data_IF_755460002513
#
_entry.id   IF_755460002513
#
_cell.length_a   1.000
_cell.length_b   1.000
_cell.length_c   1.000
_cell.angle_alpha   90.00
_cell.angle_beta   90.00
_cell.angle_gamma   90.00
#
_symmetry.space_group_name_H-M   'P 1'
#
loop_
_entity.id
_entity.type
_entity.pdbx_description
1 polymer ?
#
# COMPACT_ATOMS: atom_id res chain seq x y z
N UNK A 1 7.97 39.75 12.43
CA UNK A 1 9.29 38.79 11.72
C UNK A 1 10.16 40.06 11.33
N UNK A 2 11.21 39.82 11.67
CA UNK A 2 12.36 40.74 11.15
C UNK A 2 12.91 40.15 10.09
N UNK A 3 12.74 40.66 8.80
CA UNK A 3 13.09 40.10 7.80
C UNK A 3 14.90 39.64 7.59
N UNK A 4 14.93 38.19 7.75
CA UNK A 4 16.58 37.76 7.98
C UNK A 4 16.86 38.37 6.56
N UNK A 5 18.52 38.79 6.40
CA UNK A 5 18.96 39.47 5.50
C UNK A 5 19.68 38.38 4.86
N UNK A 6 19.18 37.66 3.71
CA UNK A 6 19.50 36.37 3.66
C UNK A 6 21.38 36.99 2.75
N UNK A 7 21.37 38.12 2.60
CA UNK A 7 22.77 38.57 1.57
C UNK A 7 23.83 38.81 2.73
N UNK A 8 23.92 38.48 3.55
CA UNK A 8 24.82 38.56 4.47
C UNK A 8 24.71 36.85 5.18
N UNK A 9 24.57 35.80 4.70
CA UNK A 9 24.57 34.76 5.34
C UNK A 9 24.82 34.14 4.63
N UNK A 10 26.32 33.87 4.87
CA UNK A 10 26.88 32.43 4.17
C UNK A 10 26.96 31.48 4.15
N UNK A 11 25.63 30.41 3.11
CA UNK A 11 25.10 29.49 3.05
C UNK A 11 26.03 28.45 3.25
N UNK A 12 25.82 27.26 4.45
CA UNK A 12 27.29 26.08 4.31
C UNK A 12 27.43 25.33 3.16
N UNK A 13 27.14 25.43 1.96
CA UNK A 13 27.36 24.44 1.10
C UNK A 13 28.66 25.87 0.24
N UNK A 14 28.49 27.43 0.57
CA UNK A 14 29.44 28.43 0.46
C UNK A 14 30.46 28.72 1.42
N UNK A 15 30.82 27.56 2.25
CA UNK A 15 31.54 27.64 3.36
C UNK A 15 31.11 28.60 5.03
N UNK A 16 29.67 28.32 4.74
CA UNK A 16 29.46 29.08 6.12
C UNK A 16 28.99 28.16 7.11
N UNK A 17 28.55 28.42 8.13
CA UNK A 17 28.08 27.73 9.52
C UNK A 17 26.76 26.55 9.02
N UNK A 18 27.41 25.62 8.75
CA UNK A 18 25.81 24.89 9.04
C UNK A 18 24.98 25.16 10.30
N UNK A 19 23.27 25.08 9.71
CA UNK A 19 22.73 25.19 11.48
C UNK A 19 22.75 23.74 11.86
N UNK A 20 22.79 22.94 11.78
CA UNK A 20 23.34 21.82 12.17
C UNK A 20 24.26 20.65 11.65
N UNK A 21 25.07 20.23 13.25
CA UNK A 21 26.42 19.68 13.02
C UNK A 21 26.25 18.20 13.13
N UNK A 22 25.63 17.99 13.57
CA UNK A 22 25.24 16.41 14.23
C UNK A 22 23.91 15.69 13.05
N UNK A 23 24.77 14.09 12.96
CA UNK A 23 23.93 13.80 11.67
C UNK A 23 22.41 13.78 12.39
N UNK A 24 21.86 13.61 11.49
CA UNK A 24 20.30 12.75 11.70
C UNK A 24 20.33 11.48 12.67
N UNK A 25 19.17 11.55 13.60
CA UNK A 25 19.09 10.28 14.10
C UNK A 25 18.53 9.02 13.33
N UNK A 26 18.55 8.10 13.18
CA UNK A 26 18.01 6.72 12.59
C UNK A 26 16.46 6.85 13.23
N UNK A 27 15.56 6.48 12.01
CA UNK A 27 14.36 6.50 12.22
C UNK A 27 14.16 5.04 12.33
N UNK A 28 14.76 4.98 14.04
CA UNK A 28 14.33 3.78 14.51
C UNK A 28 12.88 3.34 14.78
N UNK A 29 12.25 1.88 14.42
CA UNK A 29 11.10 1.77 15.23
C UNK A 29 10.67 0.84 15.75
N UNK A 30 11.59 -0.41 15.33
CA UNK A 30 12.00 -1.72 16.12
C UNK A 30 12.40 -1.60 17.22
N UNK A 31 11.62 -2.49 18.34
CA UNK A 31 12.36 -2.54 19.70
C UNK A 31 12.33 -3.65 20.81
N UNK A 32 12.08 -4.28 21.57
CA UNK A 32 12.03 -5.00 22.25
C UNK A 32 10.84 -6.19 21.66
N UNK A 33 9.83 -5.55 21.84
CA UNK A 33 8.58 -6.29 21.17
C UNK A 33 8.66 -6.95 19.67
N UNK A 34 9.32 -6.34 18.85
CA UNK A 34 9.68 -7.16 17.57
C UNK A 34 10.42 -7.62 17.93
N UNK A 35 11.31 -7.80 18.82
CA UNK A 35 12.78 -8.47 18.74
C UNK A 35 11.85 -10.45 19.18
N UNK A 36 10.70 -10.24 20.49
CA UNK A 36 10.00 -11.31 21.14
C UNK A 36 9.30 -11.55 20.12
N UNK A 37 8.41 -10.70 19.62
CA UNK A 37 7.87 -11.44 18.25
C UNK A 37 8.32 -12.74 17.26
N UNK A 38 9.45 -12.05 16.61
CA UNK A 38 9.89 -13.03 15.75
C UNK A 38 11.01 -14.18 16.58
N UNK A 39 11.48 -13.86 18.11
CA UNK A 39 11.89 -15.43 18.75
C UNK A 39 10.92 -15.98 18.04
N UNK A 40 9.23 -16.01 19.11
CA UNK A 40 8.31 -16.50 18.70
C UNK A 40 8.41 -17.41 17.67
N UNK A 41 8.39 -16.71 16.34
CA UNK A 41 8.50 -17.39 14.98
C UNK A 41 9.47 -18.24 15.13
N UNK A 42 11.24 -17.76 15.21
CA UNK A 42 12.38 -18.48 15.08
C UNK A 42 12.17 -20.02 15.92
N UNK A 43 12.13 -19.79 17.58
CA UNK A 43 11.35 -20.93 18.14
C UNK A 43 9.97 -22.11 17.90
N UNK A 44 9.04 -21.77 17.21
CA UNK A 44 8.50 -22.55 15.96
C UNK A 44 9.50 -23.57 14.85
N UNK A 45 9.99 -22.76 14.57
CA UNK A 45 10.71 -23.84 13.58
C UNK A 45 10.01 -23.64 11.89
N UNK A 46 9.09 -22.78 11.90
CA UNK A 46 8.47 -22.43 10.91
C UNK A 46 8.55 -20.76 10.43
N UNK A 47 9.17 -20.85 9.03
CA UNK A 47 9.66 -18.87 8.89
C UNK A 47 8.37 -18.76 7.94
N UNK A 48 7.60 -20.03 7.39
CA UNK A 48 6.69 -19.30 6.33
C UNK A 48 5.58 -20.83 6.48
N UNK A 49 4.27 -20.76 5.94
CA UNK A 49 3.65 -21.73 6.35
C UNK A 49 2.79 -21.94 5.19
N UNK A 50 2.90 -20.98 4.20
CA UNK A 50 2.24 -20.88 3.04
C UNK A 50 2.70 -22.41 2.33
N UNK A 51 1.12 -22.96 1.24
CA UNK A 51 1.55 -24.45 0.72
C UNK A 51 0.07 -24.28 -0.69
N UNK A 52 0.27 -24.94 -2.05
CA UNK A 52 -0.35 -24.38 -2.53
C UNK A 52 -1.39 -25.40 -2.84
N UNK A 53 -1.93 -25.65 -2.02
CA UNK A 53 -3.25 -26.87 -1.79
C UNK A 53 -4.08 -26.08 -1.21
N UNK A 54 -5.62 -26.49 -0.63
CA UNK A 54 -6.08 -26.90 0.52
C UNK A 54 -6.12 -27.69 1.32
N UNK A 55 -5.20 -28.45 1.95
CA UNK A 55 -4.71 -29.25 2.80
C UNK A 55 -5.23 -29.12 4.21
N UNK A 56 -6.47 -30.19 4.90
CA UNK A 56 -6.63 -29.75 6.07
C UNK A 56 -6.14 -29.60 7.27
N UNK A 57 -5.02 -30.29 6.56
CA UNK A 57 -3.61 -31.04 7.73
C UNK A 57 -2.70 -29.72 7.92
N UNK A 58 -2.55 -29.17 9.17
CA UNK A 58 -2.10 -27.67 9.90
C UNK A 58 -0.75 -28.80 9.79
N UNK A 59 0.35 -27.65 9.97
CA UNK A 59 0.20 -26.20 9.92
C UNK A 59 0.54 -25.48 8.55
N UNK A 60 0.29 -26.07 7.48
CA UNK A 60 0.56 -25.44 6.35
C UNK A 60 -0.98 -25.31 5.55
N UNK A 61 -1.01 -24.02 4.77
CA UNK A 61 -2.14 -23.70 4.28
C UNK A 61 -2.00 -22.49 3.03
N UNK A 62 -2.84 -22.67 2.19
CA UNK A 62 -3.04 -21.40 1.05
C UNK A 62 -3.28 -19.95 1.68
N UNK A 63 -3.30 -19.74 3.38
CA UNK A 63 -3.73 -18.52 3.36
C UNK A 63 -2.22 -18.16 4.44
N UNK A 64 -1.39 -19.17 4.59
CA UNK A 64 0.09 -18.28 4.94
C UNK A 64 -0.43 -19.47 6.82
N UNK A 65 0.47 -19.02 7.54
CA UNK A 65 0.41 -19.77 9.00
C UNK A 65 0.10 -18.51 9.83
N UNK A 66 0.02 -18.55 11.34
CA UNK A 66 -0.53 -18.16 12.30
C UNK A 66 -0.27 -16.20 12.23
N UNK A 67 0.89 -16.19 12.06
CA UNK A 67 1.37 -14.70 12.01
C UNK A 67 1.01 -13.88 10.62
N UNK A 68 0.70 -14.56 9.43
CA UNK A 68 0.10 -13.91 8.72
C UNK A 68 -1.16 -13.64 8.79
N UNK A 69 -2.03 -15.04 9.23
CA UNK A 69 -3.10 -14.76 9.25
C UNK A 69 -3.78 -13.95 10.38
N UNK A 70 -2.99 -13.96 11.27
CA UNK A 70 -3.70 -13.18 12.72
C UNK A 70 -3.39 -10.99 11.95
N UNK A 71 -1.93 -10.79 10.78
CA UNK A 71 -1.76 -9.75 10.59
C UNK A 71 -3.02 -9.53 9.89
N UNK A 72 -3.37 -10.29 9.05
CA UNK A 72 -4.80 -10.27 8.34
C UNK A 72 -6.19 -9.93 8.75
N UNK A 73 -5.64 -10.20 9.74
CA UNK A 73 -7.46 -10.36 10.75
C UNK A 73 -7.12 -8.52 11.46
N UNK A 74 -6.12 -8.66 11.97
CA UNK A 74 -5.56 -7.35 12.62
C UNK A 74 -6.00 -6.48 11.83
N UNK A 75 -5.09 -6.26 10.65
CA UNK A 75 -4.96 -5.31 10.06
C UNK A 75 -6.71 -4.78 9.17
N UNK A 76 -7.27 -5.53 8.74
CA UNK A 76 -8.99 -5.81 8.69
C UNK A 76 -9.90 -5.21 9.77
N UNK A 77 -9.86 -5.44 10.87
CA UNK A 77 -10.30 -4.86 11.76
C UNK A 77 -9.74 -3.32 12.06
N UNK A 78 -8.71 -3.07 11.88
CA UNK A 78 -8.18 -1.36 12.17
C UNK A 78 -8.62 -0.82 11.03
N UNK A 79 -8.88 -1.40 9.98
CA UNK A 79 -9.23 -0.39 8.87
C UNK A 79 -10.78 -0.53 8.80
N UNK A 80 -11.77 -1.32 9.36
CA UNK A 80 -12.87 -1.82 9.33
C UNK A 80 -13.10 -2.38 7.64
N UNK A 81 -12.49 -3.08 7.01
CA UNK A 81 -12.53 -3.75 6.14
C UNK A 81 -12.90 -5.48 6.25
N UNK A 82 -13.67 -5.74 4.84
CA UNK A 82 -13.89 -7.75 4.90
C UNK A 82 -12.52 -8.16 4.77
N UNK A 83 -11.70 -7.74 4.29
CA UNK A 83 -10.63 -8.91 3.52
C UNK A 83 -9.35 -8.07 3.76
N UNK A 84 -8.07 -8.65 4.10
CA UNK A 84 -6.78 -7.99 4.12
C UNK A 84 -6.43 -9.03 3.99
N UNK A 85 -4.89 -8.88 2.71
CA UNK A 85 -3.91 -9.75 1.92
C UNK A 85 -2.74 -9.26 2.04
N UNK A 86 -2.29 -10.00 3.08
CA UNK A 86 -0.76 -9.73 3.09
C UNK A 86 0.11 -10.03 1.67
N UNK A 87 1.38 -9.38 1.50
CA UNK A 87 2.26 -9.66 -0.04
C UNK A 87 3.74 -9.16 0.34
N UNK A 88 4.36 -9.53 -0.20
CA UNK A 88 6.06 -8.94 0.18
C UNK A 88 5.92 -7.97 -0.23
N UNK A 89 5.70 -7.29 -0.42
CA UNK A 89 5.74 -5.76 -0.96
C UNK A 89 4.41 -4.77 -1.53
N UNK A 90 4.55 -3.50 -1.21
CA UNK A 90 3.24 -3.18 -1.90
C UNK A 90 3.74 -3.41 -3.63
N UNK A 91 4.82 -3.39 -4.31
CA UNK A 91 4.78 -2.88 -5.65
C UNK A 91 4.06 -4.03 -6.06
N UNK A 92 3.71 -5.53 -5.48
CA UNK A 92 3.49 -6.89 -5.94
C UNK A 92 2.07 -6.88 -5.44
N UNK A 93 1.36 -5.90 -4.28
CA UNK A 93 0.30 -5.73 -4.32
C UNK A 93 -0.87 -5.04 -4.96
N UNK A 94 0.51 -3.97 -5.68
CA UNK A 94 -0.19 -3.22 -7.18
C UNK A 94 -0.28 -4.58 -8.29
N UNK A 95 0.44 -4.86 -8.83
CA UNK A 95 0.71 -5.71 -9.54
C UNK A 95 -0.68 -6.83 -9.09
N UNK A 96 -0.69 -7.64 -7.96
CA UNK A 96 -1.75 -8.37 -7.73
C UNK A 96 -3.10 -7.53 -7.83
N UNK A 97 -3.63 -6.30 -7.70
CA UNK A 97 -4.86 -5.44 -7.83
C UNK A 97 -5.04 -5.33 -9.18
N UNK A 98 -3.87 -5.28 -10.14
CA UNK A 98 -4.13 -5.27 -11.22
C UNK A 98 -4.59 -6.50 -12.11
N UNK A 99 -3.91 -7.50 -11.56
CA UNK A 99 -4.56 -8.58 -12.01
C UNK A 99 -6.09 -9.20 -11.59
N UNK A 100 -6.04 -9.10 -10.09
CA UNK A 100 -7.56 -8.77 -9.55
C UNK A 100 -8.39 -7.82 -10.03
N UNK A 101 -8.47 -7.45 -10.68
CA UNK A 101 -9.33 -6.43 -11.46
C UNK A 101 -9.48 -6.85 -12.82
N UNK A 102 -9.15 -7.86 -13.06
CA UNK A 102 -9.07 -8.52 -14.61
C UNK A 102 -8.19 -7.75 -16.05
N UNK A 103 -7.59 -6.80 -15.53
CA UNK A 103 -6.77 -5.70 -16.40
C UNK A 103 -5.90 -6.76 -16.84
N UNK A 104 -6.22 -6.30 -18.54
CA UNK A 104 -5.00 -7.40 -19.32
C UNK A 104 -4.34 -6.44 -20.69
N UNK A 105 -3.72 -7.34 -21.93
CA UNK A 105 -3.75 -6.18 -22.53
C UNK A 105 -4.66 -5.47 -23.94
N UNK A 106 -4.03 -4.07 -23.56
CA UNK A 106 -4.24 -3.29 -24.42
C UNK A 106 -5.28 -2.63 -23.44
N UNK A 107 -5.73 -3.16 -22.32
CA UNK A 107 -6.36 -2.06 -21.49
C UNK A 107 -5.71 -0.79 -20.97
N UNK A 108 -6.14 0.30 -20.84
CA UNK A 108 -5.48 1.19 -19.73
C UNK A 108 -5.99 1.61 -19.00
N UNK A 109 -4.97 1.82 -17.79
CA UNK A 109 -4.88 2.17 -16.28
C UNK A 109 -4.52 3.68 -16.05
N UNK A 110 -5.05 4.85 -15.66
CA UNK A 110 -4.96 5.88 -15.53
C UNK A 110 -3.56 6.15 -14.07
N UNK A 111 -2.45 7.07 -14.31
CA UNK A 111 -1.59 6.53 -13.11
C UNK A 111 -1.15 8.21 -13.05
N UNK A 112 -0.71 8.39 -11.85
CA UNK A 112 0.18 9.60 -11.58
C UNK A 112 1.49 9.54 -12.25
N UNK A 113 2.37 10.79 -12.72
CA UNK A 113 3.35 10.96 -13.24
C UNK A 113 4.73 11.59 -12.13
N UNK A 114 4.03 11.86 -10.57
CA UNK A 114 4.61 11.92 -9.69
C UNK A 114 4.09 11.11 -8.50
N UNK A 115 4.87 9.98 -8.76
CA UNK A 115 4.83 8.89 -7.51
C UNK A 115 6.09 8.11 -7.99
N UNK A 116 6.05 7.20 -6.94
CA UNK A 116 7.22 5.78 -7.45
C UNK A 116 6.82 5.05 -8.91
N UNK A 117 7.67 4.79 -9.37
CA UNK A 117 7.72 4.11 -10.89
C UNK A 117 6.58 2.58 -10.37
N UNK A 118 6.58 2.13 -9.34
CA UNK A 118 5.62 1.10 -9.53
C UNK A 118 4.41 0.92 -9.76
N UNK A 119 3.59 2.27 -9.75
CA UNK A 119 2.07 2.67 -9.97
C UNK A 119 2.14 2.53 -11.78
N UNK A 120 3.03 2.89 -12.16
CA UNK A 120 2.77 3.31 -13.60
C UNK A 120 3.43 1.53 -14.20
N UNK A 121 4.09 0.67 -13.66
CA UNK A 121 5.09 -0.33 -14.02
C UNK A 121 3.80 -1.88 -13.62
N UNK A 122 3.03 -1.57 -12.47
CA UNK A 122 1.62 -2.13 -12.30
C UNK A 122 1.05 -2.68 -13.52
N UNK A 123 0.49 -1.47 -14.64
CA UNK A 123 -0.16 -2.32 -15.49
C UNK A 123 0.52 -3.30 -16.74
N UNK A 124 1.55 -2.71 -16.88
CA UNK A 124 2.49 -3.03 -17.59
C UNK A 124 3.00 -4.55 -17.84
N UNK A 125 2.60 -5.46 -16.45
CA UNK A 125 2.84 -7.01 -16.14
C UNK A 125 2.03 -7.52 -16.66
N UNK A 126 0.60 -6.96 -17.11
CA UNK A 126 -0.30 -7.99 -17.80
C UNK A 126 -0.63 -7.46 -19.17
N UNK A 127 0.32 -6.61 -19.64
CA UNK A 127 -0.01 -5.93 -21.50
C UNK A 127 -0.78 -4.35 -21.20
N UNK A 128 -1.40 -3.96 -19.92
CA UNK A 128 -2.01 -2.78 -20.29
C UNK A 128 -1.07 -1.69 -20.38
N UNK A 129 -1.94 -0.62 -20.36
CA UNK A 129 -1.02 0.64 -21.03
C UNK A 129 -1.41 1.56 -19.71
N UNK A 130 -0.07 1.75 -18.98
CA UNK A 130 -0.10 3.10 -18.31
C UNK A 130 -0.74 4.77 -18.93
N UNK A 131 -1.59 5.39 -18.85
CA UNK A 131 -2.42 6.56 -19.27
C UNK A 131 -1.69 7.48 -17.93
N UNK A 132 -0.80 8.60 -18.38
CA UNK A 132 -0.91 9.53 -17.25
C UNK A 132 -1.39 10.72 -17.02
N UNK A 133 -2.16 10.96 -16.45
CA UNK A 133 -2.66 11.99 -15.92
C UNK A 133 -2.41 13.34 -15.11
N UNK A 134 -2.54 14.40 -15.27
CA UNK A 134 -1.95 15.49 -14.47
C UNK A 134 -2.36 15.30 -12.96
N UNK A 135 -1.47 16.23 -11.83
CA UNK A 135 -1.65 16.31 -10.40
C UNK A 135 -1.89 17.88 -10.06
N UNK A 136 -2.52 18.26 -9.27
CA UNK A 136 -3.26 19.25 -8.16
C UNK A 136 -1.47 20.08 -7.76
N UNK A 137 -1.44 20.88 -7.80
CA UNK A 137 -0.42 21.72 -7.17
C UNK A 137 -0.20 21.56 -5.96
N UNK A 138 -1.54 21.79 -5.50
CA UNK A 138 -1.66 21.71 -3.67
C UNK A 138 -1.22 20.33 -3.28
N UNK A 139 -1.64 19.55 -3.60
CA UNK A 139 -1.17 18.37 -2.90
C UNK A 139 -0.92 17.24 -3.87
N UNK A 140 -0.38 17.86 -5.06
CA UNK A 140 0.85 16.42 -5.80
C UNK A 140 -0.18 15.34 -6.12
N UNK A 141 -1.07 15.25 -5.24
CA UNK A 141 -2.50 13.66 -6.39
C UNK A 141 -2.92 14.40 -7.68
N UNK A 142 -3.60 13.33 -8.14
CA UNK A 142 -4.27 13.07 -9.21
C UNK A 142 -5.11 14.05 -9.67
N UNK A 143 -5.08 15.04 -10.60
CA UNK A 143 -6.47 16.08 -10.89
C UNK A 143 -7.34 15.93 -11.24
N UNK A 144 -8.62 15.47 -10.86
CA UNK A 144 -9.86 14.65 -11.15
C UNK A 144 -10.21 14.93 -12.71
N UNK A 145 -9.73 16.66 -13.58
CA UNK A 145 -9.99 16.94 -14.45
C UNK A 145 -9.18 16.59 -15.26
N UNK A 146 -7.83 16.40 -15.21
CA UNK A 146 -7.30 15.56 -16.48
C UNK A 146 -7.28 14.07 -16.06
N UNK A 147 -8.26 13.30 -15.10
CA UNK A 147 -8.62 11.95 -15.13
C UNK A 147 -9.62 12.19 -16.60
N UNK A 148 -10.71 12.65 -16.52
CA UNK A 148 -11.48 13.03 -16.92
C UNK A 148 -11.29 13.46 -18.59
N UNK A 149 -10.17 13.61 -18.47
CA UNK A 149 -9.60 14.36 -20.15
C UNK A 149 -8.99 13.16 -20.58
N UNK A 150 -8.11 11.65 -20.02
CA UNK A 150 -7.45 11.00 -20.22
C UNK A 150 -8.32 9.54 -20.34
N UNK A 151 -9.51 9.75 -20.13
CA UNK A 151 -11.01 8.43 -20.52
C UNK A 151 -10.77 8.11 -21.40
N UNK A 152 -10.73 6.80 -21.64
CA UNK A 152 -11.05 6.50 -23.13
C UNK A 152 -12.16 4.89 -23.08
N UNK A 153 -12.99 4.18 -23.92
CA UNK A 153 -12.92 3.12 -24.07
C UNK A 153 -12.36 1.80 -23.74
N UNK A 154 -10.71 1.79 -23.81
CA UNK A 154 -9.77 1.02 -23.01
C UNK A 154 -9.69 1.28 -21.19
N UNK A 155 -10.07 2.46 -20.82
CA UNK A 155 -9.83 2.87 -19.76
C UNK A 155 -10.90 1.61 -18.70
N UNK A 156 -9.65 1.02 -17.66
CA UNK A 156 -11.17 -0.10 -16.87
C UNK A 156 -10.18 0.24 -15.24
N UNK A 157 -8.98 1.42 -15.42
CA UNK A 157 -8.81 1.47 -13.63
C UNK A 157 -8.74 2.95 -13.85
N UNK A 158 -8.30 3.56 -12.69
CA UNK A 158 -7.54 4.62 -11.89
C UNK A 158 -6.66 4.05 -10.93
N UNK A 159 -5.01 3.94 -10.78
CA UNK A 159 -4.75 4.05 -9.77
C UNK A 159 -4.36 5.46 -9.48
N UNK A 160 -4.70 5.70 -8.01
CA UNK A 160 -4.87 6.88 -6.89
C UNK A 160 -3.57 6.63 -6.08
N UNK A 161 -2.64 7.61 -6.01
CA UNK A 161 -1.56 7.61 -5.18
C UNK A 161 -1.56 8.61 -3.92
N UNK A 162 -2.02 8.48 -2.88
CA UNK A 162 -2.37 9.08 -1.37
C UNK A 162 -0.63 9.81 -1.23
N UNK A 163 -0.72 10.96 -1.65
CA UNK A 163 0.93 11.47 -2.20
C UNK A 163 1.57 11.98 -0.48
N UNK A 164 2.33 11.55 0.10
CA UNK A 164 3.03 12.11 1.37
C UNK A 164 2.01 12.18 2.36
N UNK A 165 1.02 11.04 2.36
CA UNK A 165 0.22 10.94 3.72
C UNK A 165 -1.38 11.77 3.30
N UNK A 166 -1.12 12.80 2.20
CA UNK A 166 -2.25 13.43 2.25
C UNK A 166 -3.23 12.77 0.90
N UNK A 167 -4.50 12.81 1.32
CA UNK A 167 -5.34 12.51 0.47
C UNK A 167 -5.49 12.94 -0.80
N UNK A 168 -5.89 12.15 -2.04
CA UNK A 168 -6.80 12.71 -3.46
C UNK A 168 -7.78 13.03 -3.23
N UNK A 169 -8.19 14.05 -4.07
CA UNK A 169 -10.10 14.25 -3.93
C UNK A 169 -11.00 13.24 -4.22
N UNK A 170 -10.89 12.06 -3.39
CA UNK A 170 -11.59 11.01 -3.72
C UNK A 170 -12.64 11.18 -4.03
N UNK A 171 -13.77 11.83 -3.78
CA UNK A 171 -15.20 12.10 -4.14
C UNK A 171 -15.34 12.40 -5.35
N UNK A 172 -14.54 13.38 -6.08
CA UNK A 172 -14.50 13.98 -7.11
C UNK A 172 -14.67 12.42 -8.38
N UNK A 173 -12.85 11.77 -8.07
CA UNK A 173 -12.37 10.42 -8.35
C UNK A 173 -13.63 10.09 -8.59
N UNK A 174 -13.82 9.32 -7.67
CA UNK A 174 -15.35 8.91 -7.42
C UNK A 174 -16.24 8.48 -8.03
N UNK A 175 -16.67 9.71 -7.99
CA UNK A 175 -17.78 10.17 -9.13
C UNK A 175 -17.31 10.28 -10.65
N UNK A 176 -16.37 10.46 -11.08
CA UNK A 176 -15.46 10.21 -12.19
C UNK A 176 -15.64 8.07 -12.44
N UNK A 177 -15.07 7.91 -11.67
CA UNK A 177 -15.07 6.22 -12.01
C UNK A 177 -16.52 5.51 -12.15
N UNK A 178 -17.43 6.22 -11.05
CA UNK A 178 -18.80 5.72 -11.28
C UNK A 178 -19.47 6.05 -12.59
N UNK A 179 -19.12 7.17 -12.85
CA UNK A 179 -19.82 7.55 -14.29
C UNK A 179 -19.47 6.43 -15.25
N UNK A 180 -18.50 6.23 -15.37
CA UNK A 180 -17.39 5.45 -16.28
C UNK A 180 -17.63 3.70 -16.36
N UNK A 181 -17.56 3.37 -15.33
CA UNK A 181 -17.84 2.13 -15.31
C UNK A 181 -16.47 1.59 -14.66
N UNK A 182 -15.81 2.87 -14.29
CA UNK A 182 -13.98 2.37 -14.12
C UNK A 182 -13.49 1.81 -12.45
N UNK A 183 -12.66 1.10 -12.35
CA UNK A 183 -12.21 0.97 -11.08
C UNK A 183 -11.14 1.58 -10.48
N UNK A 184 -11.07 1.45 -8.64
CA UNK A 184 -10.56 2.62 -8.62
C UNK A 184 -9.43 1.83 -7.59
N UNK A 185 -8.24 1.89 -7.60
CA UNK A 185 -7.09 1.40 -6.93
C UNK A 185 -6.68 2.34 -5.92
N UNK A 186 -6.38 2.57 -4.56
CA UNK A 186 -5.88 3.65 -3.78
C UNK A 186 -4.28 2.69 -3.25
N UNK A 187 -3.40 3.94 -3.89
CA UNK A 187 -1.90 3.60 -3.31
C UNK A 187 -1.39 4.21 -2.55
N UNK A 188 -1.78 3.46 -1.05
CA UNK A 188 -1.88 3.76 0.02
C UNK A 188 -0.28 3.63 0.96
N UNK A 189 0.67 3.34 -0.11
CA UNK A 189 2.11 3.57 0.67
C UNK A 189 2.61 4.34 1.76
N UNK A 190 2.11 5.49 0.83
CA UNK A 190 2.68 6.59 2.20
C UNK A 190 1.50 7.20 2.78
N UNK A 191 0.48 6.24 3.41
CA UNK A 191 -0.77 7.30 4.23
C UNK A 191 -1.52 6.41 5.00
N UNK A 192 -0.78 5.13 5.55
CA UNK A 192 -1.06 4.53 6.66
C UNK A 192 -2.11 5.49 7.53
N UNK A 193 -3.23 5.13 7.91
CA UNK A 193 -4.20 5.89 9.05
C UNK A 193 -4.40 6.93 8.61
N UNK A 194 -3.85 7.32 6.97
CA UNK A 194 -4.95 8.87 6.54
C UNK A 194 -6.28 8.68 6.55
N UNK A 195 -7.00 9.90 6.38
CA UNK A 195 -8.30 10.01 6.14
C UNK A 195 -8.85 10.85 5.59
N UNK A 196 -9.89 10.37 4.44
CA UNK A 196 -10.57 11.60 3.76
C UNK A 196 -12.02 11.56 4.28
N UNK A 197 -11.94 12.95 4.71
CA UNK A 197 -12.93 12.65 5.62
C UNK A 197 -12.78 12.25 6.74
N UNK A 198 -13.95 10.98 7.32
CA UNK A 198 -14.17 10.57 8.46
C UNK A 198 -13.64 8.84 7.77
N UNK A 199 -13.30 9.04 6.61
CA UNK A 199 -13.45 7.65 6.30
C UNK A 199 -11.49 7.13 5.86
N UNK A 200 -10.96 6.00 6.03
CA UNK A 200 -9.89 5.54 6.11
C UNK A 200 -9.41 5.77 4.37
N UNK A 201 -8.43 6.07 4.06
CA UNK A 201 -7.81 6.20 2.71
C UNK A 201 -7.52 4.62 2.56
N UNK A 202 -7.92 4.57 1.38
CA UNK A 202 -7.70 2.51 1.03
C UNK A 202 -9.06 1.97 1.19
N UNK A 203 -9.83 2.36 1.70
CA UNK A 203 -11.42 1.59 1.89
C UNK A 203 -12.27 2.26 0.85
N UNK A 204 -11.90 3.76 -0.04
CA UNK A 204 -13.09 4.14 -0.76
C UNK A 204 -13.42 3.80 -1.95
N UNK A 205 -11.83 3.28 -2.44
CA UNK A 205 -12.29 2.43 -4.04
C UNK A 205 -12.03 1.33 -3.81
N UNK A 206 -12.21 0.08 -4.92
CA UNK A 206 -12.16 -1.26 -5.52
C UNK A 206 -10.98 -1.55 -4.26
N UNK A 207 -9.97 -1.25 -4.30
CA UNK A 207 -9.08 -2.44 -3.45
C UNK A 207 -8.19 -0.92 -3.33
N UNK A 208 -7.42 -1.46 -2.14
CA UNK A 208 -6.43 -0.56 -0.98
C UNK A 208 -5.35 -1.03 -1.25
N UNK A 209 -3.69 -0.33 -1.28
CA UNK A 209 -2.56 -1.54 -1.25
C UNK A 209 -1.94 -0.28 0.26
N UNK A 210 -1.21 -1.43 0.99
CA UNK A 210 -0.13 -0.29 2.08
C UNK A 210 0.85 -1.31 1.26
N UNK A 211 2.21 -0.54 2.36
CA UNK A 211 3.45 -1.02 1.94
C UNK A 211 4.10 -1.44 3.73
N UNK A 212 4.93 -2.14 3.64
CA UNK A 212 5.57 -2.59 5.04
C UNK A 212 7.40 -2.05 4.63
N UNK A 213 8.04 -1.77 3.92
CA UNK A 213 9.34 -1.73 3.35
C UNK A 213 9.32 -0.56 4.59
N UNK A 214 11.00 -0.40 4.98
CA UNK A 214 11.58 0.39 5.74
C UNK A 214 11.21 1.60 6.09
N UNK A 215 10.73 1.92 4.83
CA UNK A 215 10.85 3.92 4.88
C UNK A 215 9.48 4.10 5.05
N UNK A 216 8.31 2.94 5.59
CA UNK A 216 7.14 4.07 5.82
C UNK A 216 6.82 4.30 7.57
N UNK A 217 5.71 4.78 7.28
CA UNK A 217 5.25 4.96 8.91
C UNK A 217 5.58 4.27 9.79
N UNK A 218 4.93 2.83 9.48
CA UNK A 218 5.44 1.49 10.03
C UNK A 218 5.79 0.70 9.07
N UNK A 219 6.60 -0.77 9.65
CA UNK A 219 7.79 -1.53 9.01
C UNK A 219 8.04 -2.90 9.38
N UNK A 220 8.11 -3.75 8.45
CA UNK A 220 8.54 -4.94 8.38
C UNK A 220 9.73 -5.25 7.68
N UNK A 221 10.81 -4.24 7.25
CA UNK A 221 11.72 -4.18 6.17
C UNK A 221 11.34 -4.34 5.07
N UNK A 222 10.44 -5.01 4.98
CA UNK A 222 9.72 -5.38 3.48
C UNK A 222 8.24 -5.84 3.59
N UNK A 223 7.38 -5.83 2.99
CA UNK A 223 6.28 -6.07 2.65
C UNK A 223 4.94 -5.10 2.12
N UNK A 224 3.73 -5.59 2.55
CA UNK A 224 2.54 -4.72 2.15
C UNK A 224 1.59 -5.38 2.18
N UNK A 225 0.22 -4.77 2.22
CA UNK A 225 -1.09 -5.37 2.30
C UNK A 225 -2.32 -4.62 1.50
N UNK A 226 -3.21 -6.30 1.08
CA UNK A 226 -4.00 -5.16 -0.25
C UNK A 226 -5.53 -5.38 1.06
N UNK A 227 -6.11 -4.51 0.31
CA UNK A 227 -7.47 -4.59 1.47
C UNK A 227 -8.54 -4.27 0.40
N UNK A 228 -9.72 -4.92 0.83
CA UNK A 228 -10.90 -4.73 -0.01
C UNK A 228 -12.31 -5.43 0.17
N UNK A 229 -13.47 -4.83 0.09
CA UNK A 229 -14.54 -5.49 0.74
C UNK A 229 -15.25 -6.12 0.07
N UNK A 230 -14.56 -6.48 -1.64
CA UNK A 230 -15.11 -7.35 -2.31
C UNK A 230 -14.81 -8.69 -2.05
N UNK A 231 -15.55 -10.11 -1.61
CA UNK A 231 -15.62 -11.40 -1.72
C UNK A 231 -14.28 -12.12 -2.94
N UNK A 232 -14.79 -11.26 -4.48
CA UNK A 232 -14.33 -12.17 -5.26
C UNK A 232 -12.99 -11.59 -5.82
N UNK A 233 -12.76 -10.20 -5.20
CA UNK A 233 -11.41 -9.45 -5.44
C UNK A 233 -10.37 -9.69 -4.86
N UNK A 234 -10.45 -10.37 -3.38
CA UNK A 234 -10.05 -10.86 -2.12
C UNK A 234 -10.10 -12.50 -2.40
N UNK A 235 -10.42 -13.05 -2.99
CA UNK A 235 -10.30 -14.26 -4.02
C UNK A 235 -9.45 -14.24 -4.40
N UNK A 236 -9.06 -13.45 -5.53
CA UNK A 236 -8.78 -13.57 -6.62
C UNK A 236 -6.66 -12.40 -6.21
N UNK A 237 -6.64 -12.12 -5.46
CA UNK A 237 -5.67 -11.60 -4.69
C UNK A 237 -4.95 -12.59 -4.15
N UNK A 238 -5.30 -13.37 -3.28
CA UNK A 238 -5.33 -14.50 -2.59
C UNK A 238 -4.43 -15.78 -3.77
N UNK A 239 -5.03 -16.09 -4.54
CA UNK A 239 -4.72 -16.85 -5.92
C UNK A 239 -3.75 -16.12 -6.38
N UNK A 240 -3.47 -14.70 -6.51
CA UNK A 240 -2.17 -13.98 -7.89
C UNK A 240 -1.00 -14.17 -6.38
N UNK A 241 -1.35 -13.96 -5.23
CA UNK A 241 -0.36 -13.89 -4.68
C UNK A 241 0.44 -15.53 -3.92
N UNK A 242 -0.58 -16.67 -4.23
CA UNK A 242 0.36 -18.02 -4.38
C UNK A 242 -0.04 -18.74 -5.08
N UNK A 243 0.44 -18.55 -6.58
CA UNK A 243 0.31 -18.83 -7.64
C UNK A 243 -0.46 -19.47 -8.65
N UNK A 244 -2.08 -19.36 -7.53
CA UNK A 244 -3.19 -19.39 -8.18
C UNK A 244 -3.24 -20.80 -8.99
N UNK A 245 -3.14 -21.93 -8.19
CA UNK A 245 -3.09 -22.98 -8.76
C UNK A 245 -4.29 -23.95 -8.24
N UNK A 246 -3.82 -24.99 -7.22
CA UNK A 246 -4.82 -26.05 -7.28
C UNK A 246 -5.39 -26.21 -6.64
N UNK A 247 -5.52 -24.95 -5.50
CA UNK A 247 -7.31 -24.75 -4.81
C UNK A 247 -8.54 -24.20 -5.38
N UNK A 248 -8.40 -23.68 -6.71
CA UNK A 248 -9.69 -23.70 -7.32
C UNK A 248 -10.53 -24.63 -7.63
N UNK A 249 -9.95 -25.54 -8.09
CA UNK A 249 -11.34 -27.00 -7.51
C UNK A 249 -11.90 -27.19 -6.18
N UNK A 250 -11.08 -27.13 -5.48
CA UNK A 250 -11.56 -27.12 -4.17
C UNK A 250 -12.25 -25.97 -3.11
N UNK A 251 -12.20 -25.11 -3.62
CA UNK A 251 -12.91 -24.01 -3.72
C UNK A 251 -14.60 -23.66 -4.59
N UNK A 252 -14.57 -24.67 -5.38
CA UNK A 252 -15.34 -24.27 -6.60
C UNK A 252 -15.25 -23.31 -7.35
N UNK A 253 -14.51 -22.28 -7.70
CA UNK A 253 -14.08 -20.51 -7.95
C UNK A 253 -14.03 -21.11 -9.27
N UNK A 254 -15.09 -20.33 -10.11
CA UNK A 254 -15.12 -20.26 -11.88
C UNK A 254 -14.50 -19.43 -12.61
N UNK A 255 -14.30 -18.13 -11.76
CA UNK A 255 -13.97 -17.18 -12.59
C UNK A 255 -12.34 -17.19 -12.55
N UNK A 256 -11.71 -17.66 -13.10
CA UNK A 256 -9.83 -18.00 -13.14
C UNK A 256 -9.09 -17.44 -14.83
N UNK A 257 -9.97 -16.37 -15.03
CA UNK A 257 -9.45 -15.69 -15.98
C UNK A 257 -8.48 -14.63 -15.79
N UNK A 258 -7.29 -14.31 -16.46
CA UNK A 258 -6.55 -13.23 -16.31
C UNK A 258 -5.98 -13.32 -14.86
N UNK A 259 -5.97 -14.63 -13.98
CA UNK A 259 -5.22 -14.88 -12.83
C UNK A 259 -3.63 -15.65 -13.26
N UNK A 260 -2.78 -14.66 -13.26
CA UNK A 260 -1.03 -14.79 -13.42
C UNK A 260 -0.82 -15.23 -12.20
N UNK A 261 -0.68 -16.58 -11.70
CA UNK A 261 -0.32 -16.63 -10.11
C UNK A 261 1.35 -16.51 -10.22
N UNK A 262 1.37 -15.69 -9.24
CA UNK A 262 3.16 -15.16 -8.72
C UNK A 262 3.37 -15.86 -7.04
N UNK A 263 4.65 -15.49 -7.08
CA UNK A 263 5.16 -15.64 -4.96
C UNK A 263 5.22 -14.55 -4.59
N UNK A 264 4.30 -14.24 -3.90
CA UNK A 264 3.74 -12.31 -3.67
C UNK A 264 3.95 -12.61 -1.99
N UNK A 265 3.96 -14.01 -1.42
CA UNK A 265 3.90 -14.11 -0.06
C UNK A 265 4.87 -13.90 0.85
N UNK A 266 4.12 -13.27 1.70
CA UNK A 266 5.00 -12.57 3.00
C UNK A 266 5.05 -13.63 3.83
N UNK A 267 6.83 -13.40 4.57
CA UNK A 267 6.57 -14.32 6.18
C UNK A 267 6.28 -14.35 7.11
N UNK A 268 6.52 -15.31 7.93
CA UNK A 268 5.83 -15.28 9.27
C UNK A 268 6.51 -14.61 9.79
N UNK A 269 8.18 -14.02 9.97
CA UNK A 269 9.06 -13.17 10.58
C UNK A 269 8.52 -11.56 9.80
N UNK A 270 8.51 -11.62 8.92
CA UNK A 270 7.68 -9.91 8.86
C UNK A 270 6.57 -9.70 9.29
N UNK A 271 5.61 -10.73 9.06
CA UNK A 271 4.20 -10.55 9.99
C UNK A 271 4.14 -10.56 10.84
N UNK A 272 5.00 -11.06 11.65
CA UNK A 272 4.91 -11.08 13.44
C UNK A 272 5.57 -9.65 13.60
N UNK A 273 6.65 -8.98 12.52
CA UNK A 273 7.01 -7.87 13.18
C UNK A 273 6.11 -6.79 12.75
N UNK A 274 5.03 -6.65 11.79
CA UNK A 274 4.28 -5.98 10.85
C UNK A 274 3.19 -5.74 12.44
N UNK A 275 2.67 -6.64 12.73
CA UNK A 275 1.80 -6.78 13.62
C UNK A 275 1.99 -6.21 14.66
N UNK A 276 3.06 -6.10 15.78
CA UNK A 276 3.68 -5.28 16.44
C UNK A 276 3.57 -3.54 16.21
N UNK A 277 4.50 -3.34 15.11
CA UNK A 277 4.17 -1.98 14.19
C UNK A 277 2.84 -1.25 14.04
N UNK A 278 1.74 -2.32 13.57
CA UNK A 278 0.20 -1.69 13.56
C UNK A 278 -0.62 -1.58 14.32
N UNK A 279 0.16 -1.97 16.11
CA UNK A 279 -0.13 -1.94 17.27
C UNK A 279 0.16 0.19 17.24
N UNK A 280 1.51 -0.04 17.51
CA UNK A 280 2.37 1.20 17.44
C UNK A 280 2.12 2.11 16.49
N UNK A 281 1.01 2.10 15.41
CA UNK A 281 1.03 3.04 14.26
C UNK A 281 0.06 4.38 14.75
N UNK A 282 -0.58 4.31 15.47
CA UNK A 282 -1.01 5.61 16.19
C UNK A 282 -0.61 6.30 16.86
N UNK A 283 -0.01 6.08 17.96
CA UNK A 283 1.28 6.73 18.47
C UNK A 283 2.33 7.56 17.50
N UNK A 284 2.84 6.46 16.92
CA UNK A 284 3.60 7.21 15.54
C UNK A 284 3.97 7.92 14.35
N UNK A 285 2.19 7.99 14.26
CA UNK A 285 1.24 9.39 13.47
C UNK A 285 1.25 10.58 14.39
N UNK A 286 0.67 9.93 15.87
CA UNK A 286 0.16 11.47 16.96
C UNK A 286 2.00 11.99 16.90
N UNK A 287 2.68 11.47 17.11
CA UNK A 287 3.62 12.29 17.00
C UNK A 287 4.72 13.17 15.92
N UNK A 288 4.36 12.33 14.76
CA UNK A 288 4.71 12.98 13.47
C UNK A 288 3.46 14.10 12.90
N UNK A 289 2.29 13.89 13.38
CA UNK A 289 1.32 15.56 13.43
C UNK A 289 2.08 16.42 14.74
N UNK A 290 2.11 16.19 15.71
CA UNK A 290 2.83 17.08 16.40
C UNK A 290 4.04 17.90 15.80
N UNK A 291 4.74 16.95 15.31
CA UNK A 291 6.04 18.14 14.93
C UNK A 291 5.77 18.45 13.17
N UNK A 292 4.48 18.42 12.74
CA UNK A 292 3.89 19.26 11.61
C UNK A 292 3.29 20.31 12.06
N UNK A 293 2.77 20.12 13.21
CA UNK A 293 1.72 21.41 14.24
C UNK A 293 3.01 22.35 14.15
N UNK A 294 3.84 21.97 15.41
CA UNK A 294 5.25 23.09 15.58
C UNK A 294 5.63 23.40 14.19
N UNK A 295 5.83 22.88 13.05
CA UNK A 295 6.94 23.54 11.81
C UNK A 295 5.80 24.69 11.51
N UNK A 296 4.31 24.06 11.36
CA UNK A 296 3.92 25.22 11.10
C UNK A 296 3.27 26.93 11.82
N UNK A 297 3.52 25.75 12.84
CA UNK A 297 3.05 26.95 14.06
C UNK A 297 4.13 28.24 14.10
N UNK A 298 5.32 27.62 14.00
CA UNK A 298 6.63 28.26 14.53
C UNK A 298 7.02 29.39 12.84
N UNK A 299 6.32 29.12 11.87
CA UNK A 299 6.48 30.22 10.63
C UNK A 299 6.18 31.10 10.68
#
# INVERSE_FOLDING_TARGET
MKKIDLTRVSLAINGGNPVRTDPWLDNITTGEEEKLAVMRVMDSGFLSLFEGSHTPDTPFSFNGGPEVQCLEDEWSDYYGVKHSISVNSATSGLYAAIGALEIGYGDEVIVSPYTMSACAIAPLIYGAIPVFADVELNNGSLDPKSIAERISSRTKAILVVHQFGIPADMDAIMIIAKKHGIKVIEDCAQAHGAKYKDQYVGTIGDIGVFSLNVNKAIQSGEGGVCITNNNNLAYRLRLIRNHGEAVVDAADYKNIVNIAGFNYRLTELQAAIARVQLEKMNQMNTVRLEYIDYLIGSG
#
